data_IF_706300774583
#
_entry.id   IF_706300774583
#
_cell.length_a   1.000
_cell.length_b   1.000
_cell.length_c   1.000
_cell.angle_alpha   90.00
_cell.angle_beta   90.00
_cell.angle_gamma   90.00
#
_symmetry.space_group_name_H-M   'P 1'
#
loop_
_entity.id
_entity.type
_entity.pdbx_description
1 polymer ?
#
# COMPACT_ATOMS: atom_id res chain seq x y z
N UNK A 1 58.63 33.61 32.21
CA UNK A 1 58.61 31.94 32.00
C UNK A 1 57.05 31.95 30.56
N UNK A 2 58.07 32.08 29.29
CA UNK A 2 57.55 31.66 27.98
C UNK A 2 56.37 30.15 28.46
N UNK A 3 55.42 29.72 27.04
CA UNK A 3 54.97 29.07 26.67
C UNK A 3 53.31 28.63 27.69
N UNK A 4 51.79 29.22 26.92
CA UNK A 4 51.66 28.78 25.17
C UNK A 4 50.26 28.93 24.90
N UNK A 5 49.71 29.80 24.54
CA UNK A 5 48.60 30.25 23.56
C UNK A 5 48.18 28.84 22.74
N UNK A 6 46.90 28.31 23.05
CA UNK A 6 46.04 27.46 21.90
C UNK A 6 43.88 27.89 22.69
N UNK A 7 43.72 28.57 21.36
CA UNK A 7 42.42 28.73 20.11
C UNK A 7 41.60 28.25 21.39
N UNK A 8 40.57 28.91 21.31
CA UNK A 8 38.97 29.20 20.68
C UNK A 8 38.13 27.69 20.05
N UNK A 9 36.97 27.62 20.48
CA UNK A 9 35.23 28.51 19.72
C UNK A 9 34.57 27.29 21.04
N UNK A 10 33.54 28.43 21.70
CA UNK A 10 32.58 28.59 21.25
C UNK A 10 31.53 27.93 20.87
N UNK A 11 30.08 27.97 22.04
CA UNK A 11 28.93 28.39 22.05
C UNK A 11 28.54 26.87 21.75
N UNK A 12 27.14 26.84 22.00
CA UNK A 12 25.40 26.29 21.70
C UNK A 12 25.32 24.88 21.34
N UNK A 13 25.27 24.16 22.23
CA UNK A 13 24.10 23.14 22.11
C UNK A 13 23.37 23.02 22.67
N UNK A 14 22.77 23.95 22.66
CA UNK A 14 20.92 23.88 22.97
C UNK A 14 19.92 22.79 22.41
N UNK A 15 19.47 22.18 23.53
CA UNK A 15 18.44 20.94 23.64
C UNK A 15 17.50 21.68 22.88
N UNK A 16 17.17 21.50 22.10
CA UNK A 16 15.86 21.95 21.53
C UNK A 16 15.47 20.03 21.17
N UNK A 17 14.89 19.83 21.35
CA UNK A 17 13.56 18.57 21.03
C UNK A 17 13.28 18.81 19.16
N UNK A 18 13.91 18.19 18.51
CA UNK A 18 13.91 17.49 17.05
C UNK A 18 13.24 16.32 17.54
N UNK A 19 11.97 15.54 16.88
CA UNK A 19 11.57 14.63 16.89
C UNK A 19 12.56 14.03 16.14
N UNK A 20 13.30 13.12 16.86
CA UNK A 20 13.65 11.93 15.62
C UNK A 20 12.69 11.58 15.07
N UNK A 21 12.49 11.85 13.91
CA UNK A 21 12.30 11.53 12.53
C UNK A 21 13.13 10.17 12.33
N UNK A 22 12.67 8.77 12.47
CA UNK A 22 13.24 7.81 11.93
C UNK A 22 13.08 7.55 10.81
N UNK A 23 13.95 8.11 10.06
CA UNK A 23 14.58 7.60 8.84
C UNK A 23 14.72 6.50 8.59
N UNK A 24 13.23 5.69 8.03
CA UNK A 24 13.10 4.49 7.61
C UNK A 24 14.06 4.68 6.29
N UNK A 25 15.30 4.84 6.14
CA UNK A 25 16.06 4.62 4.60
C UNK A 25 15.79 3.16 4.23
N UNK A 26 14.72 3.20 3.52
CA UNK A 26 14.42 1.70 2.82
C UNK A 26 15.45 1.92 2.24
N UNK A 27 15.82 1.18 1.26
CA UNK A 27 16.38 0.90 0.16
C UNK A 27 15.91 1.24 -1.35
N UNK A 28 14.86 1.89 -1.00
CA UNK A 28 14.27 2.43 -2.16
C UNK A 28 14.44 3.40 -3.11
N UNK A 29 14.38 3.48 -4.16
CA UNK A 29 14.45 4.22 -5.14
C UNK A 29 13.37 5.75 -4.91
N UNK A 30 14.14 6.81 -5.11
CA UNK A 30 13.16 8.28 -4.65
C UNK A 30 12.27 8.35 -5.17
N UNK A 31 10.49 9.16 -4.30
CA UNK A 31 9.61 8.58 -4.68
C UNK A 31 8.61 7.22 -4.48
N UNK A 32 9.50 5.99 -3.88
CA UNK A 32 9.30 5.16 -3.10
C UNK A 32 8.75 5.59 -1.64
N UNK A 33 7.58 4.81 -0.91
CA UNK A 33 7.07 5.21 0.17
C UNK A 33 7.67 3.39 0.42
N UNK A 34 8.17 3.60 1.98
CA UNK A 34 8.78 2.42 2.84
C UNK A 34 8.55 1.88 4.22
N UNK A 35 7.50 0.80 3.96
CA UNK A 35 7.28 0.10 5.57
C UNK A 35 8.56 -0.78 6.31
N UNK A 36 9.16 -1.02 5.11
CA UNK A 36 10.47 -1.91 5.79
C UNK A 36 11.59 -1.43 4.92
N UNK A 37 12.84 -2.20 4.51
CA UNK A 37 13.95 -2.04 4.05
C UNK A 37 13.54 -2.24 2.71
N UNK A 38 12.91 -3.48 2.31
CA UNK A 38 13.24 -4.47 0.90
C UNK A 38 11.47 -4.16 0.07
N UNK A 39 10.54 -3.43 0.72
CA UNK A 39 9.33 -3.16 0.34
C UNK A 39 8.97 -1.65 -0.29
N UNK A 40 8.66 -1.32 -1.10
CA UNK A 40 8.53 -0.14 -1.80
C UNK A 40 6.85 0.03 -2.22
N UNK A 41 6.40 0.81 -1.66
CA UNK A 41 4.84 1.04 -2.16
C UNK A 41 4.85 2.83 -3.10
N UNK A 42 3.80 2.49 -3.49
CA UNK A 42 3.53 3.98 -4.38
C UNK A 42 2.35 4.09 -5.23
N UNK A 43 1.80 4.95 -4.78
CA UNK A 43 0.08 5.43 -4.94
C UNK A 43 0.59 6.10 -6.26
N UNK A 44 -0.04 5.73 -7.55
CA UNK A 44 -0.24 5.89 -8.97
C UNK A 44 -1.66 6.81 -9.40
N UNK A 45 -1.54 8.06 -9.24
CA UNK A 45 -2.74 8.78 -9.33
C UNK A 45 -2.99 8.74 -10.93
N UNK A 46 -4.13 8.68 -11.72
CA UNK A 46 -4.16 9.02 -13.26
C UNK A 46 -4.97 10.34 -12.92
N UNK A 47 -3.59 11.33 -13.51
CA UNK A 47 -4.38 13.27 -13.68
C UNK A 47 -5.15 13.08 -14.92
N UNK A 48 -5.72 12.08 -15.62
CA UNK A 48 -5.89 12.34 -17.21
C UNK A 48 -7.07 12.13 -17.01
N UNK A 49 -7.44 10.76 -17.13
CA UNK A 49 -8.37 9.66 -17.37
C UNK A 49 -8.36 8.33 -15.99
N UNK A 50 -9.82 8.04 -15.35
CA UNK A 50 -9.55 6.96 -14.21
C UNK A 50 -9.06 5.85 -15.35
N UNK A 51 -8.66 4.42 -14.82
CA UNK A 51 -8.28 3.65 -15.18
C UNK A 51 -9.18 2.10 -14.52
N UNK A 52 -9.54 1.05 -15.66
CA UNK A 52 -9.82 0.10 -15.38
C UNK A 52 -8.86 -1.12 -14.35
N UNK A 53 -9.28 -1.70 -14.14
CA UNK A 53 -8.07 -2.95 -12.95
C UNK A 53 -7.05 -3.42 -14.28
N UNK A 54 -7.31 -3.67 -15.15
CA UNK A 54 -5.95 -4.36 -16.54
C UNK A 54 -5.19 -3.28 -16.61
N UNK A 55 -5.89 -2.31 -17.28
CA UNK A 55 -5.23 -0.84 -17.56
C UNK A 55 -4.52 -0.63 -15.74
N UNK A 56 -4.57 -0.73 -14.87
CA UNK A 56 -4.18 0.00 -13.79
C UNK A 56 -2.67 -1.22 -13.58
N UNK A 57 -2.69 -2.32 -13.53
CA UNK A 57 -1.76 -3.25 -13.77
C UNK A 57 -0.30 -2.74 -14.45
N UNK A 58 -0.91 -2.70 -15.42
CA UNK A 58 -0.18 -2.03 -16.70
C UNK A 58 0.52 -1.15 -16.77
N UNK A 59 -0.15 0.18 -15.65
CA UNK A 59 1.06 1.09 -15.02
C UNK A 59 1.70 0.25 -13.75
N UNK A 60 1.60 0.12 -13.00
CA UNK A 60 2.37 -0.76 -12.16
C UNK A 60 3.56 -1.51 -13.46
N UNK A 61 3.39 -2.70 -13.71
CA UNK A 61 4.32 -3.21 -14.89
C UNK A 61 5.12 -1.97 -15.29
N UNK A 62 4.65 -0.99 -15.91
CA UNK A 62 5.69 -0.17 -16.89
C UNK A 62 6.84 0.37 -16.01
N UNK A 63 6.37 0.59 -14.81
CA UNK A 63 7.52 0.99 -14.26
C UNK A 63 8.37 -0.10 -12.87
N UNK A 64 8.48 -1.26 -13.64
CA UNK A 64 8.98 -2.47 -13.23
C UNK A 64 8.10 -2.58 -11.84
N UNK A 65 7.21 -2.54 -11.80
CA UNK A 65 6.62 -2.97 -10.13
C UNK A 65 5.11 -3.94 -10.63
N UNK A 66 4.33 -4.50 -9.41
CA UNK A 66 3.55 -5.82 -9.49
C UNK A 66 2.53 -4.34 -8.61
N UNK A 67 1.51 -4.87 -9.05
CA UNK A 67 -0.03 -4.34 -8.14
C UNK A 67 0.31 -4.53 -7.08
N UNK A 68 -0.27 -3.90 -6.34
CA UNK A 68 0.14 -3.81 -4.51
C UNK A 68 -0.63 -5.33 -4.17
N UNK A 69 0.01 -6.37 -3.35
CA UNK A 69 -0.76 -7.13 -2.98
C UNK A 69 -0.98 -6.75 -1.20
N UNK A 70 -1.66 -7.40 -0.44
CA UNK A 70 -1.69 -6.58 0.97
C UNK A 70 -1.89 -8.20 1.36
N UNK A 71 -0.46 -8.73 2.09
CA UNK A 71 -0.43 -9.89 3.05
C UNK A 71 -0.86 -9.76 4.55
N UNK A 72 -0.98 -8.58 5.05
CA UNK A 72 -0.60 -8.46 6.77
C UNK A 72 -1.64 -7.57 6.86
N UNK A 73 -1.57 -7.28 8.03
CA UNK A 73 -3.05 -5.93 8.88
C UNK A 73 -1.95 -5.16 8.69
N UNK A 74 -0.83 -5.07 9.13
CA UNK A 74 0.58 -3.89 9.18
C UNK A 74 0.83 -3.40 7.58
N UNK A 75 0.62 -4.11 6.67
CA UNK A 75 0.87 -3.65 5.37
C UNK A 75 -0.60 -2.98 4.65
N UNK A 76 -1.67 -4.01 5.53
CA UNK A 76 -3.04 -2.84 4.98
C UNK A 76 -3.01 -1.28 5.96
N UNK A 77 -2.59 -1.01 6.93
CA UNK A 77 -2.24 0.11 7.53
C UNK A 77 -1.95 0.79 6.78
N UNK A 78 -0.20 0.32 6.55
CA UNK A 78 1.10 1.37 5.93
C UNK A 78 -0.20 1.98 4.33
N UNK A 79 -0.63 1.16 3.82
CA UNK A 79 -1.45 1.29 2.33
C UNK A 79 -2.61 2.44 2.90
N UNK A 80 -3.03 2.42 3.28
CA UNK A 80 -4.08 3.27 4.01
C UNK A 80 -3.64 4.87 4.31
N UNK A 81 -2.18 4.75 4.82
CA UNK A 81 -1.87 6.06 5.26
C UNK A 81 -1.45 6.49 3.75
N UNK A 82 -0.89 5.91 2.75
CA UNK A 82 -0.82 6.11 1.42
C UNK A 82 -2.23 6.84 0.42
N UNK A 83 -3.12 6.37 1.11
CA UNK A 83 -4.27 6.45 0.63
C UNK A 83 -5.70 7.67 1.05
N UNK A 84 -5.29 7.78 1.86
CA UNK A 84 -5.74 8.41 3.11
C UNK A 84 -5.90 10.64 2.83
N UNK A 85 -4.68 10.75 1.76
CA UNK A 85 -4.35 11.58 1.44
C UNK A 85 -5.08 12.09 0.40
N UNK A 86 -5.55 11.18 -0.74
CA UNK A 86 -6.19 11.79 -1.63
C UNK A 86 -7.93 11.25 -1.09
N UNK A 87 -8.44 10.89 -0.74
CA UNK A 87 -9.78 10.32 -0.39
C UNK A 87 -10.29 9.71 -1.68
N UNK A 88 -9.38 9.05 -2.86
CA UNK A 88 -9.62 8.81 -4.26
C UNK A 88 -9.84 7.12 -3.81
N UNK A 89 -10.85 7.10 -4.51
CA UNK A 89 -10.55 4.99 -4.77
C UNK A 89 -9.47 4.61 -5.28
N UNK A 90 -8.67 4.08 -5.11
CA UNK A 90 -7.43 3.21 -5.97
C UNK A 90 -7.58 1.66 -5.65
N UNK A 91 -7.31 1.10 -7.20
CA UNK A 91 -7.09 -0.27 -7.19
C UNK A 91 -6.34 -0.86 -6.11
N UNK A 92 -6.30 -1.82 -5.47
CA UNK A 92 -5.04 -2.58 -5.27
C UNK A 92 -5.24 -4.28 -5.21
N UNK A 93 -3.77 -4.89 -5.38
CA UNK A 93 -3.27 -6.26 -5.72
C UNK A 93 -4.06 -7.62 -4.83
N UNK A 94 -5.79 -7.06 -5.11
CA UNK A 94 -6.66 -8.22 -4.12
C UNK A 94 -7.91 -8.38 -5.38
N UNK A 95 -8.46 -9.36 -5.76
CA UNK A 95 -9.12 -10.20 -6.35
C UNK A 95 -10.40 -10.84 -5.85
N UNK A 96 -11.05 -11.46 -5.86
CA UNK A 96 -12.39 -12.28 -5.40
C UNK A 96 -12.34 -13.00 -6.40
N UNK A 97 -12.36 -14.24 -6.06
CA UNK A 97 -12.97 -15.06 -7.40
C UNK A 97 -14.10 -15.89 -6.96
N UNK A 98 -15.18 -16.01 -7.43
CA UNK A 98 -16.32 -16.17 -6.65
C UNK A 98 -16.98 -17.43 -8.30
N UNK A 99 -17.81 -18.48 -7.28
CA UNK A 99 -18.51 -19.59 -7.83
C UNK A 99 -19.27 -19.92 -7.07
N UNK A 100 -20.11 -20.58 -7.79
CA UNK A 100 -21.71 -21.83 -6.54
C UNK A 100 -20.98 -22.05 -5.58
N UNK A 101 -21.05 -21.63 -4.33
CA UNK A 101 -21.00 -22.14 -3.23
C UNK A 101 -19.20 -21.92 -2.41
N UNK A 102 -18.99 -21.36 -3.04
CA UNK A 102 -17.45 -21.51 -2.87
C UNK A 102 -16.81 -19.59 -3.56
N UNK A 103 -16.24 -18.67 -2.26
CA UNK A 103 -15.31 -17.50 -2.96
C UNK A 103 -13.88 -17.42 -2.59
N UNK A 104 -13.30 -16.98 -2.95
CA UNK A 104 -11.80 -16.77 -2.53
C UNK A 104 -11.18 -15.71 -3.07
N UNK A 105 -10.26 -15.22 -1.70
CA UNK A 105 -9.23 -14.46 -2.17
C UNK A 105 -8.02 -14.46 -2.65
N UNK A 106 -7.68 -14.03 -3.66
CA UNK A 106 -6.18 -13.86 -4.49
C UNK A 106 -5.74 -12.61 -4.59
N UNK A 107 -4.06 -13.33 -4.67
CA UNK A 107 -3.20 -11.44 -4.51
C UNK A 107 -2.82 -11.57 -5.59
N UNK A 108 -2.16 -10.27 -6.41
CA UNK A 108 -1.73 -10.29 -7.26
C UNK A 108 -0.73 -11.59 -8.17
N UNK A 109 -0.23 -12.27 -6.98
CA UNK A 109 1.08 -13.24 -7.80
C UNK A 109 -0.05 -14.58 -8.01
N UNK A 110 -1.30 -14.62 -7.71
CA UNK A 110 -1.83 -15.64 -7.89
C UNK A 110 -2.29 -16.30 -6.55
N UNK A 111 -1.46 -16.14 -5.41
CA UNK A 111 -1.69 -17.26 -4.04
C UNK A 111 -2.86 -16.76 -3.52
N UNK A 112 -3.19 -17.48 -2.19
CA UNK A 112 -4.49 -17.32 -1.79
C UNK A 112 -3.80 -15.88 -0.48
N UNK A 113 -5.23 -15.09 -0.52
CA UNK A 113 -4.71 -14.58 0.44
C UNK A 113 -5.06 -14.97 2.01
N UNK A 114 -3.86 -14.45 2.61
CA UNK A 114 -3.31 -14.75 4.23
C UNK A 114 -4.53 -13.87 5.29
N UNK A 115 -4.67 -12.67 4.80
CA UNK A 115 -5.07 -11.15 5.32
C UNK A 115 -6.46 -11.11 3.86
N UNK A 116 -7.56 -11.00 4.62
CA UNK A 116 -8.63 -10.46 4.04
C UNK A 116 -9.41 -11.61 3.37
N UNK A 117 -8.90 -13.00 4.13
CA UNK A 117 -10.27 -14.24 3.49
C UNK A 117 -11.79 -14.03 4.01
N UNK A 118 -12.26 -14.56 2.74
CA UNK A 118 -13.77 -14.42 3.35
C UNK A 118 -13.97 -15.17 4.43
N UNK A 119 -14.92 -15.23 5.32
CA UNK A 119 -15.71 -16.28 5.72
C UNK A 119 -14.80 -16.43 7.43
N UNK A 120 -13.76 -15.92 7.33
CA UNK A 120 -12.88 -16.14 8.83
C UNK A 120 -13.21 -15.66 9.95
N UNK A 121 -13.73 -16.52 11.25
CA UNK A 121 -13.84 -16.21 12.53
C UNK A 121 -13.19 -15.01 13.01
N UNK A 122 -12.12 -14.05 12.32
CA UNK A 122 -11.55 -13.48 13.17
C UNK A 122 -12.55 -12.22 12.29
N UNK A 123 -13.09 -11.44 12.83
CA UNK A 123 -14.03 -10.03 12.17
C UNK A 123 -13.13 -8.69 12.84
N UNK A 124 -12.08 -9.06 13.52
CA UNK A 124 -11.44 -7.94 14.04
C UNK A 124 -9.89 -7.25 13.36
N UNK A 125 -9.93 -8.46 12.36
CA UNK A 125 -9.25 -8.36 11.20
C UNK A 125 -9.97 -8.16 9.74
N UNK A 126 -11.12 -7.78 9.66
CA UNK A 126 -11.42 -8.04 8.58
C UNK A 126 -11.58 -6.82 7.38
N UNK A 127 -11.08 -6.25 6.65
CA UNK A 127 -10.54 -5.11 5.97
C UNK A 127 -11.39 -5.00 5.12
N UNK A 128 -13.05 -5.62 4.74
CA UNK A 128 -14.05 -5.35 3.80
C UNK A 128 -15.13 -4.34 4.52
N UNK A 129 -15.33 -3.77 3.89
CA UNK A 129 -16.87 -2.75 3.99
C UNK A 129 -17.83 -3.64 4.79
N UNK A 130 -18.16 -3.04 5.90
CA UNK A 130 -19.52 -3.44 6.59
C UNK A 130 -19.10 -5.08 7.11
N UNK A 131 -17.37 -5.35 7.32
CA UNK A 131 -17.01 -6.71 8.14
C UNK A 131 -17.79 -8.09 6.85
N UNK A 132 -18.06 -7.97 5.46
CA UNK A 132 -18.53 -8.97 5.30
C UNK A 132 -18.18 -9.21 3.82
N UNK A 133 -17.34 -10.10 3.79
CA UNK A 133 -17.22 -10.54 1.78
C UNK A 133 -18.83 -10.08 1.44
N UNK A 134 -18.63 -9.19 0.20
CA UNK A 134 -19.91 -9.14 -0.78
C UNK A 134 -20.81 -10.19 -1.29
N UNK A 135 -21.97 -10.45 -0.96
CA UNK A 135 -22.31 -11.93 -1.78
C UNK A 135 -22.37 -11.75 -3.45
N UNK A 136 -21.91 -12.67 -4.19
CA UNK A 136 -20.98 -11.89 -6.01
C UNK A 136 -21.82 -12.76 -6.63
N UNK A 137 -22.08 -12.88 -7.65
CA UNK A 137 -22.28 -13.55 -9.13
C UNK A 137 -21.18 -14.29 -9.22
N UNK A 138 -20.92 -15.79 -9.98
CA UNK A 138 -19.52 -15.98 -11.29
C UNK A 138 -19.49 -14.92 -11.42
N UNK A 139 -17.98 -14.99 -10.86
CA UNK A 139 -17.13 -14.04 -11.95
C UNK A 139 -15.55 -13.73 -11.16
N UNK A 140 -14.94 -12.89 -11.65
CA UNK A 140 -13.58 -12.38 -10.95
C UNK A 140 -13.85 -10.89 -10.46
N UNK A 141 -13.63 -10.74 -9.57
CA UNK A 141 -14.09 -9.27 -9.16
C UNK A 141 -12.44 -8.45 -8.88
N UNK A 142 -12.25 -7.15 -9.04
CA UNK A 142 -10.98 -6.41 -8.19
C UNK A 142 -11.48 -6.21 -6.82
N UNK A 143 -10.44 -5.27 -5.99
CA UNK A 143 -10.48 -4.82 -4.85
C UNK A 143 -10.45 -2.92 -4.94
N UNK A 144 -10.99 -2.61 -4.29
CA UNK A 144 -10.35 -1.25 -4.58
C UNK A 144 -10.65 -0.47 -3.17
N UNK A 145 -9.03 0.11 -2.47
CA UNK A 145 -9.20 0.87 -1.42
C UNK A 145 -10.12 1.85 -1.18
N UNK A 146 -10.89 2.27 -0.80
CA UNK A 146 -11.84 3.42 -0.49
C UNK A 146 -12.15 3.55 1.30
N UNK A 147 -11.70 4.77 1.29
CA UNK A 147 -12.19 5.38 2.86
C UNK A 147 -11.98 4.29 3.87
N UNK A 148 -10.40 3.73 3.54
CA UNK A 148 -9.80 2.59 4.62
C UNK A 148 -10.64 1.47 4.65
N UNK A 149 -11.36 0.82 3.57
CA UNK A 149 -11.62 -0.38 3.66
C UNK A 149 -11.84 -0.74 2.25
N UNK A 150 -11.72 -1.96 1.97
CA UNK A 150 -11.72 -2.99 1.14
C UNK A 150 -13.06 -2.83 0.35
N UNK A 151 -13.33 -2.53 -0.72
CA UNK A 151 -14.39 -2.58 -1.89
C UNK A 151 -14.61 -3.18 -2.99
N UNK A 152 -15.55 -4.36 -3.01
CA UNK A 152 -15.43 -5.68 -4.05
C UNK A 152 -16.02 -4.36 -5.56
N UNK A 153 -15.16 -4.51 -6.75
CA UNK A 153 -15.51 -3.70 -7.72
C UNK A 153 -15.27 -4.65 -9.25
N UNK A 154 -15.80 -4.00 -9.97
CA UNK A 154 -16.19 -4.67 -11.23
C UNK A 154 -14.64 -4.29 -11.87
N UNK A 155 -14.16 -5.70 -12.49
CA UNK A 155 -12.48 -5.47 -13.17
C UNK A 155 -12.91 -4.20 -14.33
N UNK A 156 -14.27 -3.92 -14.89
CA UNK A 156 -14.49 -3.01 -16.14
C UNK A 156 -14.24 -1.36 -15.70
N UNK A 157 -14.86 -1.32 -14.10
CA UNK A 157 -15.10 -0.24 -13.59
C UNK A 157 -14.10 0.92 -13.86
N UNK A 158 -14.07 1.71 -13.28
CA UNK A 158 -12.67 3.19 -14.02
C UNK A 158 -12.09 4.03 -12.23
N UNK A 159 -11.27 3.52 -11.91
CA UNK A 159 -11.01 4.65 -10.86
C UNK A 159 -9.97 5.12 -10.75
N UNK A 160 -9.58 6.31 -10.14
CA UNK A 160 -8.74 7.59 -10.17
C UNK A 160 -6.99 6.72 -10.19
N UNK A 161 -6.89 5.53 -9.93
CA UNK A 161 -5.62 5.36 -9.52
C UNK A 161 -5.08 3.74 -8.82
N UNK A 162 -4.09 3.59 -8.57
CA UNK A 162 -3.26 2.19 -8.39
C UNK A 162 -2.38 2.66 -7.31
N UNK A 163 -1.98 1.53 -6.65
CA UNK A 163 -0.82 0.97 -5.49
C UNK A 163 0.08 0.07 -5.87
N UNK A 164 1.04 0.28 -6.61
CA UNK A 164 2.35 0.23 -7.26
C UNK A 164 3.04 -0.80 -5.50
N UNK A 165 3.41 -1.99 -5.57
CA UNK A 165 4.40 -3.10 -5.16
C UNK A 165 5.57 -2.76 -5.75
N UNK A 166 6.96 -2.67 -5.15
CA UNK A 166 7.97 -3.56 -5.81
C UNK A 166 9.38 -3.58 -4.42
N UNK A 167 9.86 -4.66 -4.59
CA UNK A 167 11.00 -5.61 -4.10
C UNK A 167 12.46 -4.04 -4.66
N UNK A 168 12.94 -3.72 -3.28
CA UNK A 168 13.95 -2.58 -3.42
C UNK A 168 15.02 -2.87 -3.38
N UNK A 169 15.71 -2.83 -4.68
CA UNK A 169 17.39 -3.31 -4.70
C UNK A 169 18.08 -2.93 -3.19
N UNK A 170 19.18 -3.64 -2.87
CA UNK A 170 19.88 -3.13 -2.03
C UNK A 170 21.38 -2.92 -2.75
#
# INVERSE_FOLDING_TARGET
MKTSLSKIDLLTFGVLIGCIFSNVSGNCQAGWSTMDDINGFKAIISESSNVNLFTARLLCTSINASIASITSSVENDFIKTLTNTTENPVWVGVFLVNSVGSSKCKLANGNECSFGAPNTNDASASPWSQNNVPVLSDGVYGVQMKSNEWVVTECSDRLPGIICETVCEQ
#
